data_IF_736690479699
#
_entry.id   IF_736690479699
#
_cell.length_a   1.000
_cell.length_b   1.000
_cell.length_c   1.000
_cell.angle_alpha   90.00
_cell.angle_beta   90.00
_cell.angle_gamma   90.00
#
_symmetry.space_group_name_H-M   'P 1'
#
loop_
_entity.id
_entity.type
_entity.pdbx_description
1 polymer ?
#
# COMPACT_ATOMS: atom_id res chain seq x y z
N UNK A 1 12.36 -9.67 7.96
CA UNK A 1 11.49 -8.83 6.50
C UNK A 1 11.59 -9.41 5.57
N UNK A 2 11.01 -9.33 4.97
CA UNK A 2 10.16 -9.70 3.22
C UNK A 2 10.52 -8.79 2.63
N UNK A 3 11.12 -8.65 1.34
CA UNK A 3 11.38 -7.65 0.22
C UNK A 3 10.41 -8.31 -1.28
N UNK A 4 10.10 -7.04 -1.88
CA UNK A 4 9.11 -7.86 -3.23
C UNK A 4 9.09 -6.98 -4.02
N UNK A 5 9.29 -6.81 -5.65
CA UNK A 5 9.30 -5.65 -6.44
C UNK A 5 8.59 -6.25 -7.53
N UNK A 6 7.34 -5.23 -7.57
CA UNK A 6 6.12 -5.99 -8.36
C UNK A 6 6.60 -5.14 -10.01
N UNK A 7 6.84 -6.17 -10.89
CA UNK A 7 6.84 -5.29 -12.52
C UNK A 7 5.34 -5.94 -12.72
N UNK A 8 5.42 -5.24 -13.73
CA UNK A 8 4.20 -5.50 -14.91
C UNK A 8 4.07 -6.64 -15.60
N UNK A 9 3.34 -7.72 -15.44
CA UNK A 9 3.33 -8.71 -15.49
C UNK A 9 2.36 -8.86 -16.61
N UNK A 10 2.39 -9.71 -17.54
CA UNK A 10 1.55 -9.47 -19.36
C UNK A 10 0.26 -10.42 -18.83
N UNK A 11 -0.23 -10.78 -16.88
CA UNK A 11 -1.42 -11.18 -17.05
C UNK A 11 -2.97 -10.77 -16.33
N UNK A 12 -2.34 -9.35 -15.75
CA UNK A 12 -2.95 -8.91 -14.61
C UNK A 12 -3.28 -7.72 -15.71
N UNK A 13 -4.50 -7.30 -15.84
CA UNK A 13 -5.29 -5.71 -16.18
C UNK A 13 -4.97 -4.40 -15.51
N UNK A 14 -4.25 -4.61 -14.03
CA UNK A 14 -4.35 -3.73 -12.67
C UNK A 14 -2.86 -3.76 -12.97
N UNK A 15 -1.74 -5.22 -13.27
CA UNK A 15 -0.35 -4.71 -12.84
C UNK A 15 0.24 -4.28 -14.16
N UNK A 16 -0.33 -4.09 -15.31
CA UNK A 16 0.48 -3.62 -16.87
C UNK A 16 1.09 -2.11 -16.62
N UNK A 17 0.45 -1.51 -15.35
CA UNK A 17 0.77 0.02 -15.27
C UNK A 17 1.72 0.54 -13.90
N UNK A 18 1.59 -0.55 -13.31
CA UNK A 18 1.74 -0.04 -11.95
C UNK A 18 3.42 -0.93 -11.47
N UNK A 19 4.57 -0.27 -10.95
CA UNK A 19 6.03 -1.14 -10.70
C UNK A 19 5.56 -0.39 -9.14
N UNK A 20 5.95 -1.47 -8.44
CA UNK A 20 6.25 -0.99 -6.80
C UNK A 20 7.21 -1.60 -6.39
N UNK A 21 7.78 -1.49 -4.90
CA UNK A 21 9.00 -2.36 -4.38
C UNK A 21 8.41 -1.80 -2.97
N UNK A 22 8.99 -2.91 -1.70
CA UNK A 22 9.14 -2.52 -0.65
C UNK A 22 9.30 -3.77 0.18
N UNK A 23 9.36 -3.55 1.00
CA UNK A 23 9.41 -4.90 2.41
C UNK A 23 8.40 -4.94 3.43
N UNK A 24 7.92 -6.19 3.71
CA UNK A 24 7.25 -6.79 4.82
C UNK A 24 7.83 -6.99 5.87
N UNK A 25 7.27 -6.12 6.88
CA UNK A 25 8.24 -6.61 8.31
C UNK A 25 7.60 -8.26 8.85
N UNK A 26 6.79 -8.75 8.55
CA UNK A 26 6.04 -10.08 9.16
C UNK A 26 5.12 -10.58 8.35
N UNK A 27 5.31 -12.11 7.79
CA UNK A 27 4.36 -12.73 7.38
C UNK A 27 3.87 -13.88 7.93
N UNK A 28 2.96 -14.22 8.27
CA UNK A 28 2.53 -15.27 9.23
C UNK A 28 1.57 -16.18 9.13
N UNK A 29 0.60 -17.15 9.60
CA UNK A 29 0.16 -17.92 9.11
C UNK A 29 -0.99 -17.92 10.52
N UNK A 30 -2.22 -17.82 10.66
CA UNK A 30 -3.27 -17.89 11.17
C UNK A 30 -3.34 -19.14 12.20
N UNK A 31 -4.07 -19.57 12.85
CA UNK A 31 -4.11 -21.24 12.96
C UNK A 31 -5.77 -21.74 12.23
N UNK A 32 -6.49 -21.15 11.53
CA UNK A 32 -6.79 -21.71 10.24
C UNK A 32 -6.31 -21.93 8.70
N UNK A 33 -5.25 -21.62 8.88
CA UNK A 33 -3.89 -21.56 7.70
C UNK A 33 -4.17 -20.28 7.07
N UNK A 34 -4.76 -19.39 7.23
CA UNK A 34 -4.64 -18.21 6.01
C UNK A 34 -3.56 -17.35 6.77
N UNK A 35 -2.64 -16.82 5.66
CA UNK A 35 -1.86 -15.87 5.70
C UNK A 35 -2.39 -14.69 5.92
N UNK A 36 -0.90 -14.41 7.38
CA UNK A 36 -1.74 -13.05 7.62
C UNK A 36 -0.37 -12.25 7.41
N UNK A 37 -0.33 -10.43 7.42
CA UNK A 37 0.77 -9.68 6.89
C UNK A 37 0.55 -8.93 8.28
N UNK A 38 1.93 -8.44 8.80
CA UNK A 38 1.65 -7.39 9.82
C UNK A 38 3.05 -6.34 9.74
N UNK A 39 2.52 -5.21 9.46
CA UNK A 39 3.38 -3.98 9.52
C UNK A 39 3.63 -3.26 10.67
N UNK A 40 5.30 -3.53 11.58
CA UNK A 40 5.28 -2.64 11.99
C UNK A 40 5.66 -1.08 12.43
N UNK A 41 5.11 -0.53 13.24
CA UNK A 41 5.28 0.87 13.30
C UNK A 41 5.37 1.50 14.81
N UNK A 42 6.52 2.61 14.69
CA UNK A 42 7.02 3.26 15.91
C UNK A 42 6.70 4.50 15.98
N UNK A 43 5.84 5.02 16.61
CA UNK A 43 5.28 6.30 16.69
C UNK A 43 4.20 6.38 17.79
N UNK A 44 3.65 7.83 17.31
CA UNK A 44 2.57 8.35 18.11
C UNK A 44 1.09 8.11 17.88
N UNK A 45 0.95 7.85 16.47
CA UNK A 45 -0.26 7.79 15.87
C UNK A 45 -0.50 6.78 14.56
N UNK A 46 -1.57 5.73 14.58
CA UNK A 46 -1.92 5.28 13.61
C UNK A 46 -2.19 6.16 12.20
N UNK A 47 -1.74 5.96 11.26
CA UNK A 47 -2.36 6.89 10.20
C UNK A 47 -3.17 6.13 8.77
N UNK A 48 -3.98 6.83 8.48
CA UNK A 48 -4.81 6.24 7.38
C UNK A 48 -3.84 5.48 6.22
N UNK A 49 -2.96 6.18 5.79
CA UNK A 49 -2.01 5.61 4.58
C UNK A 49 -1.66 4.32 4.89
N UNK A 50 -1.54 4.06 6.23
CA UNK A 50 -0.49 2.73 6.73
C UNK A 50 -1.47 1.35 6.05
N UNK A 51 -3.09 1.45 5.98
CA UNK A 51 -3.81 0.79 5.53
C UNK A 51 -3.46 0.69 3.94
N UNK A 52 -3.17 1.77 3.51
CA UNK A 52 -2.61 2.15 1.66
C UNK A 52 -1.76 0.95 1.45
N UNK A 53 -0.81 1.22 2.37
CA UNK A 53 0.73 0.40 2.56
C UNK A 53 0.42 -0.78 2.42
N UNK A 54 0.03 -1.09 3.36
CA UNK A 54 -0.65 -2.70 3.70
C UNK A 54 -1.16 -3.62 2.71
N UNK A 55 -2.38 -2.69 2.37
CA UNK A 55 -2.87 -3.10 0.84
C UNK A 55 -2.03 -3.41 -0.40
N UNK A 56 -1.27 -2.41 -0.51
CA UNK A 56 -0.27 -2.85 -1.60
C UNK A 56 1.02 -3.71 -1.06
N UNK A 57 1.08 -4.13 0.06
CA UNK A 57 1.91 -5.56 0.02
C UNK A 57 1.09 -6.67 0.27
N UNK A 58 -0.16 -6.99 0.65
CA UNK A 58 -0.71 -7.93 0.34
C UNK A 58 -0.88 -8.19 -0.82
N UNK A 59 -1.26 -7.35 -1.73
CA UNK A 59 -1.22 -7.89 -3.38
C UNK A 59 0.58 -7.97 -3.88
N UNK A 60 1.03 -7.25 -3.72
CA UNK A 60 2.26 -7.80 -3.47
C UNK A 60 2.97 -9.41 -3.42
N UNK A 61 2.56 -9.74 -2.20
CA UNK A 61 2.79 -10.90 -1.42
C UNK A 61 1.84 -12.56 -2.39
N UNK A 62 0.77 -11.66 -3.04
CA UNK A 62 0.02 -12.52 -3.75
C UNK A 62 0.20 -13.17 -4.81
N UNK A 63 1.01 -11.89 -5.37
CA UNK A 63 1.45 -12.03 -6.74
C UNK A 63 2.99 -13.35 -6.89
N UNK A 64 3.91 -12.31 -5.79
CA UNK A 64 4.81 -13.14 -5.51
C UNK A 64 4.97 -14.61 -4.60
N UNK A 65 4.13 -14.68 -4.05
CA UNK A 65 3.97 -15.96 -3.56
C UNK A 65 3.02 -17.24 -4.63
N UNK A 66 2.45 -16.61 -5.57
CA UNK A 66 1.17 -17.39 -6.35
C UNK A 66 0.05 -17.66 -5.60
N UNK A 67 -0.28 -17.03 -4.60
CA UNK A 67 -1.25 -17.17 -3.37
C UNK A 67 -2.52 -17.84 -4.13
N UNK A 68 -3.35 -18.58 -4.21
CA UNK A 68 -4.74 -18.84 -4.97
C UNK A 68 -6.03 -18.14 -4.30
N UNK A 69 -5.74 -17.77 -3.17
CA UNK A 69 -6.94 -16.75 -2.55
C UNK A 69 -6.14 -15.42 -2.04
N UNK A 70 -7.28 -14.44 -2.27
CA UNK A 70 -7.15 -13.58 -1.55
C UNK A 70 -6.40 -13.17 -0.15
N UNK A 71 -5.57 -12.71 0.13
CA UNK A 71 -5.28 -11.94 1.45
C UNK A 71 -6.07 -11.24 2.19
N UNK A 72 -6.51 -11.77 3.19
CA UNK A 72 -7.70 -10.76 4.01
C UNK A 72 -7.15 -10.31 5.24
N UNK A 73 -5.96 -10.81 5.60
CA UNK A 73 -5.75 -10.22 7.30
C UNK A 73 -4.44 -9.57 7.10
N UNK A 74 -4.21 -8.27 7.28
CA UNK A 74 -3.38 -7.60 7.12
C UNK A 74 -3.56 -6.63 9.22
N UNK A 75 -2.73 -6.17 9.52
CA UNK A 75 -2.27 -5.87 10.94
C UNK A 75 -1.45 -4.54 10.46
N UNK A 76 -1.83 -3.44 11.60
CA UNK A 76 -0.43 -2.88 11.55
C UNK A 76 -0.28 -2.89 13.51
N UNK A 77 0.73 -2.95 13.64
CA UNK A 77 0.88 -2.98 15.17
C UNK A 77 1.93 -1.81 15.59
N UNK A 78 1.19 -0.88 16.19
CA UNK A 78 2.05 0.26 16.57
C UNK A 78 2.56 0.42 17.97
N UNK A 79 4.14 0.49 18.74
CA UNK A 79 4.54 0.76 19.49
C UNK A 79 4.92 1.83 19.89
N UNK A 80 4.03 2.21 21.32
CA UNK A 80 4.34 3.73 21.51
C UNK A 80 6.00 3.65 22.12
N UNK A 81 6.75 4.57 22.29
CA UNK A 81 8.00 4.53 22.45
C UNK A 81 8.23 5.00 23.72
N UNK A 82 7.59 5.74 24.34
CA UNK A 82 7.35 6.21 25.66
C UNK A 82 6.78 5.60 26.84
N UNK A 83 6.01 4.43 26.74
CA UNK A 83 5.79 3.61 27.24
C UNK A 83 5.08 2.56 26.74
N UNK A 84 4.70 1.22 27.55
CA UNK A 84 4.62 0.03 27.34
C UNK A 84 2.97 -0.39 26.19
N UNK A 85 2.54 0.76 25.92
CA UNK A 85 1.17 0.69 25.33
C UNK A 85 1.45 0.51 23.55
N UNK A 86 0.66 -0.36 22.84
CA UNK A 86 0.53 -0.83 21.89
C UNK A 86 -0.73 -0.97 21.33
N UNK A 87 -0.87 -0.39 19.91
CA UNK A 87 -1.88 -0.24 19.34
C UNK A 87 -2.30 -1.76 18.11
N UNK A 88 -3.08 -2.78 17.51
CA UNK A 88 -3.22 -3.70 16.88
C UNK A 88 -4.00 -3.87 16.05
N UNK A 89 -4.31 -3.26 14.96
CA UNK A 89 -5.57 -2.73 14.15
C UNK A 89 -5.22 -3.32 12.94
N UNK A 90 -6.87 -3.73 12.43
CA UNK A 90 -6.65 -4.45 11.65
C UNK A 90 -7.02 -4.03 10.76
N UNK A 91 -6.73 -3.90 8.79
CA UNK A 91 -7.23 -3.29 7.56
C UNK A 91 -8.39 -3.70 7.60
N UNK A 92 -9.60 -3.29 7.36
CA UNK A 92 -11.02 -3.81 6.69
C UNK A 92 -11.31 -4.04 5.65
N UNK A 93 -11.16 -3.36 4.57
CA UNK A 93 -11.42 -3.57 3.30
C UNK A 93 -9.91 -3.34 2.02
N UNK A 94 -9.05 -4.06 2.31
CA UNK A 94 -7.97 -4.28 1.83
C UNK A 94 -7.98 -3.73 0.26
N UNK A 95 -8.92 -4.44 -0.82
CA UNK A 95 -9.12 -4.06 -2.01
C UNK A 95 -9.79 -2.53 -2.18
N UNK A 96 -10.35 -2.17 -1.65
CA UNK A 96 -10.67 -0.45 -1.11
C UNK A 96 -9.54 0.06 -1.24
N UNK A 97 -8.45 -0.16 -0.38
CA UNK A 97 -7.39 0.49 0.13
C UNK A 97 -6.09 0.17 -0.81
N UNK A 98 -6.45 -0.75 -1.91
CA UNK A 98 -5.47 -0.75 -2.67
C UNK A 98 -6.07 -0.07 -3.96
N UNK A 99 -7.29 0.41 -3.94
CA UNK A 99 -7.52 1.04 -5.64
C UNK A 99 -6.85 2.66 -5.08
N UNK A 100 -7.00 2.48 -3.80
CA UNK A 100 -7.18 4.16 -3.50
C UNK A 100 -5.20 4.04 -3.51
N UNK A 101 -4.74 3.02 -3.09
CA UNK A 101 -2.91 2.80 -2.95
C UNK A 101 -2.59 3.24 -4.61
N UNK A 102 -3.37 2.80 -5.50
CA UNK A 102 -2.92 2.60 -7.03
C UNK A 102 -3.56 4.53 -7.51
N UNK A 103 -4.35 4.99 -6.88
CA UNK A 103 -4.70 6.70 -7.54
C UNK A 103 -3.59 7.46 -7.04
N UNK A 104 -3.03 7.03 -5.53
CA UNK A 104 -1.67 7.70 -5.49
C UNK A 104 -0.82 7.61 -5.76
N UNK A 105 -0.08 6.31 -6.54
CA UNK A 105 0.64 6.01 -7.33
C UNK A 105 0.28 7.01 -8.78
N UNK A 106 -0.84 7.22 -9.26
CA UNK A 106 -1.44 7.60 -10.31
C UNK A 106 -0.73 9.44 -10.34
N UNK A 107 -1.22 9.80 -9.11
CA UNK A 107 -0.65 11.78 -8.52
C UNK A 107 0.35 11.46 -8.09
N UNK A 108 1.48 10.78 -7.94
CA UNK A 108 2.67 11.05 -7.70
C UNK A 108 3.27 10.99 -9.29
N UNK A 109 2.91 9.71 -10.28
CA UNK A 109 3.30 10.19 -12.01
C UNK A 109 2.72 11.47 -12.14
N UNK A 110 1.87 12.24 -12.25
CA UNK A 110 1.38 13.35 -12.69
C UNK A 110 2.24 14.80 -12.33
N UNK A 111 2.93 14.51 -10.15
CA UNK A 111 3.70 15.22 -10.31
C UNK A 111 5.38 15.30 -10.63
N UNK A 112 5.60 14.00 -10.97
CA UNK A 112 6.53 13.68 -11.55
C UNK A 112 6.63 14.02 -12.65
N UNK A 113 6.05 14.25 -13.94
CA UNK A 113 5.59 14.58 -15.51
C UNK A 113 5.97 16.14 -15.52
N UNK A 114 5.77 16.73 -14.39
CA UNK A 114 6.01 18.58 -14.61
C UNK A 114 5.49 19.13 -15.78
N UNK A 115 4.42 18.43 -16.33
CA UNK A 115 3.97 19.17 -17.38
C UNK A 115 2.33 20.15 -16.76
N UNK A 116 2.19 21.60 -17.02
CA UNK A 116 1.63 22.58 -16.87
C UNK A 116 0.18 21.60 -17.10
N UNK A 117 -0.59 21.94 -16.58
CA UNK A 117 -1.88 21.73 -16.82
C UNK A 117 -2.76 22.70 -16.61
N UNK A 118 -2.02 23.83 -15.76
CA UNK A 118 -2.88 25.15 -16.27
C UNK A 118 -2.16 25.83 -18.00
N UNK A 119 -3.20 26.60 -18.35
CA UNK A 119 -2.88 27.85 -19.27
C UNK A 119 -2.41 29.35 -18.94
N UNK A 120 -1.92 29.88 -18.62
CA UNK A 120 -2.08 31.62 -18.61
C UNK A 120 -2.50 31.64 -19.99
N UNK A 121 -3.71 32.90 -19.38
CA UNK A 121 -4.17 33.75 -20.34
C UNK A 121 -3.92 35.08 -19.83
N UNK A 122 -3.90 35.61 -20.75
CA UNK A 122 -3.41 37.43 -20.62
C UNK A 122 -4.61 38.07 -21.14
N UNK A 123 -5.20 38.64 -20.01
CA UNK A 123 -6.16 39.86 -20.26
C UNK A 123 -5.64 40.99 -19.99
N UNK A 124 -6.20 41.47 -21.55
CA UNK A 124 -5.49 42.87 -21.47
C UNK A 124 -6.87 43.32 -20.86
N UNK A 125 -5.96 43.83 -19.78
CA UNK A 125 -7.47 45.47 -18.85
C UNK A 125 -7.09 46.76 -20.20
N UNK A 126 -8.68 47.21 -20.62
CA UNK A 126 -8.77 48.96 -21.21
C UNK A 126 -8.84 49.65 -20.01
#
# INVERSE_FOLDING_TARGET
MYSFNIQSTNGGRLTSRYQYSGFVDAIGMNHEGDLIIIDFKSGKSVYEYYALQLAAYCKAVEVTCNCKESIQHAYVLRFNRDNANFDFLKVIDIDKCFTYFLNCIELTKMRKEKKGFFEEILLSVC
#
